data_IF_307752439457
#
_entry.id   IF_307752439457
#
_cell.length_a   1.000
_cell.length_b   1.000
_cell.length_c   1.000
_cell.angle_alpha   90.00
_cell.angle_beta   90.00
_cell.angle_gamma   90.00
#
_symmetry.space_group_name_H-M   'P 1'
#
loop_
_entity.id
_entity.type
_entity.pdbx_description
1 polymer ?
#
# COMPACT_ATOMS: atom_id res chain seq x y z
N UNK A 1 3.16 0.20 41.90
CA UNK A 1 2.83 1.60 41.84
C UNK A 1 1.62 1.99 41.14
N UNK A 2 0.76 2.27 41.77
CA UNK A 2 -1.16 2.58 41.41
C UNK A 2 -0.69 3.60 40.46
N UNK A 3 -1.13 3.23 39.08
CA UNK A 3 -1.36 4.61 38.43
C UNK A 3 -2.55 5.49 38.72
N UNK A 4 -1.96 6.68 39.23
CA UNK A 4 -3.39 7.61 39.24
C UNK A 4 -4.29 7.83 38.35
N UNK A 5 -5.67 7.67 38.98
CA UNK A 5 -6.65 7.85 38.50
C UNK A 5 -6.81 9.24 37.12
N UNK A 6 -6.17 10.23 37.39
CA UNK A 6 -5.90 11.11 36.25
C UNK A 6 -5.29 11.01 35.15
N UNK A 7 -4.17 9.85 35.19
CA UNK A 7 -2.92 9.51 34.74
C UNK A 7 -3.83 8.37 33.88
N UNK A 8 -4.53 7.80 34.48
CA UNK A 8 -5.91 6.52 33.67
C UNK A 8 -6.44 7.36 32.66
N UNK A 9 -7.02 8.55 33.17
CA UNK A 9 -8.37 8.95 32.26
C UNK A 9 -7.32 9.76 31.03
N UNK A 10 -6.24 10.16 30.86
CA UNK A 10 -5.14 10.45 30.04
C UNK A 10 -4.64 9.55 29.39
N UNK A 11 -4.70 8.23 29.83
CA UNK A 11 -4.04 7.25 28.85
C UNK A 11 -5.42 6.75 27.98
N UNK A 12 -6.36 6.43 28.69
CA UNK A 12 -7.29 6.08 27.86
C UNK A 12 -8.05 7.11 26.81
N UNK A 13 -7.59 8.34 27.12
CA UNK A 13 -7.84 9.63 25.61
C UNK A 13 -6.30 9.49 24.90
N UNK A 14 -6.10 8.78 24.94
CA UNK A 14 -4.50 8.82 24.03
C UNK A 14 -5.09 6.98 23.40
N UNK A 15 -5.38 6.46 23.95
CA UNK A 15 -6.11 4.98 23.22
C UNK A 15 -6.40 5.09 22.78
N UNK A 16 -7.99 6.21 22.78
CA UNK A 16 -9.27 6.82 22.24
C UNK A 16 -8.96 7.88 20.58
N UNK A 17 -7.87 8.66 21.26
CA UNK A 17 -7.34 9.11 20.18
C UNK A 17 -6.65 8.01 18.60
N UNK A 18 -5.90 7.52 19.34
CA UNK A 18 -4.98 6.24 18.27
C UNK A 18 -5.92 5.40 17.49
N UNK A 19 -7.19 4.55 18.28
CA UNK A 19 -8.16 3.89 17.35
C UNK A 19 -8.91 4.89 16.60
N UNK A 20 -9.27 6.17 16.85
CA UNK A 20 -9.90 7.30 15.85
C UNK A 20 -9.32 7.24 14.82
N UNK A 21 -7.56 7.26 14.42
CA UNK A 21 -6.78 7.74 13.52
C UNK A 21 -6.35 6.79 12.99
N UNK A 22 -5.71 5.87 13.41
CA UNK A 22 -5.11 4.62 13.07
C UNK A 22 -6.06 3.87 12.89
N UNK A 23 -5.20 3.00 11.59
CA UNK A 23 -6.26 1.76 11.16
C UNK A 23 -5.36 1.31 10.48
N UNK A 24 -5.21 -0.24 9.96
CA UNK A 24 -4.46 -1.17 9.62
C UNK A 24 -4.89 -1.11 8.22
N UNK A 25 -6.50 -1.19 7.92
CA UNK A 25 -6.83 -1.13 6.52
C UNK A 25 -6.37 0.59 6.13
N UNK A 26 -5.45 0.61 4.97
CA UNK A 26 -5.32 1.96 4.47
C UNK A 26 -6.29 2.47 3.51
N UNK A 27 -7.55 1.84 3.70
CA UNK A 27 -8.96 1.99 2.90
C UNK A 27 -9.93 3.22 4.02
N UNK A 28 -9.74 2.35 5.78
CA UNK A 28 -10.35 2.54 6.32
C UNK A 28 -11.52 4.41 6.45
N UNK A 29 -10.72 5.01 6.06
CA UNK A 29 -11.46 6.51 5.61
C UNK A 29 -10.98 6.94 4.11
N UNK A 30 -11.68 6.10 3.44
CA UNK A 30 -11.47 6.28 1.52
C UNK A 30 -12.90 7.37 1.62
N UNK A 31 -13.95 6.14 2.01
CA UNK A 31 -15.21 6.92 1.76
C UNK A 31 -15.16 8.44 2.41
N UNK A 32 -14.58 9.04 3.29
CA UNK A 32 -14.98 9.99 4.42
C UNK A 32 -14.06 11.25 3.34
N UNK A 33 -13.04 10.88 2.79
CA UNK A 33 -12.19 12.17 1.54
C UNK A 33 -11.77 11.04 0.61
N UNK A 34 -12.65 10.85 -0.70
CA UNK A 34 -12.33 10.59 -1.65
C UNK A 34 -11.80 11.53 -2.33
N UNK A 35 -10.60 11.46 -2.64
CA UNK A 35 -10.23 12.12 -3.61
C UNK A 35 -9.56 11.77 -4.72
N UNK A 36 -9.79 12.31 -5.58
CA UNK A 36 -9.34 11.76 -7.48
C UNK A 36 -8.96 12.61 -7.88
N UNK A 37 -8.03 11.92 -8.76
CA UNK A 37 -7.14 13.13 -9.47
C UNK A 37 -7.15 12.03 -10.98
N UNK A 38 -7.43 12.97 -11.66
CA UNK A 38 -7.33 12.67 -13.32
C UNK A 38 -6.16 13.00 -13.79
N UNK A 39 -5.85 11.64 -14.68
CA UNK A 39 -4.13 12.00 -15.32
C UNK A 39 -4.79 12.10 -16.70
N UNK A 40 -4.12 13.34 -17.06
CA UNK A 40 -4.35 13.52 -18.73
C UNK A 40 -2.92 12.71 -19.64
N UNK A 41 -2.81 12.18 -20.72
CA UNK A 41 -1.99 11.94 -21.71
C UNK A 41 -1.49 13.48 -22.49
N UNK A 42 -0.71 13.76 -22.38
CA UNK A 42 0.21 14.51 -23.48
C UNK A 42 -0.21 14.62 -24.68
N UNK A 43 -0.74 15.28 -25.10
CA UNK A 43 -1.08 15.72 -27.01
C UNK A 43 -0.05 14.78 -27.66
N UNK A 44 0.68 15.07 -27.25
CA UNK A 44 2.33 14.00 -28.45
C UNK A 44 2.63 12.36 -28.72
N UNK A 45 2.12 11.99 -27.13
CA UNK A 45 1.71 10.80 -27.09
C UNK A 45 0.51 10.21 -26.93
N UNK A 46 -0.60 10.54 -27.05
CA UNK A 46 -1.87 10.19 -27.77
C UNK A 46 -2.05 8.59 -28.32
N UNK A 47 -1.01 8.41 -29.09
CA UNK A 47 -1.17 7.14 -29.86
C UNK A 47 0.18 6.15 -29.41
N UNK A 48 1.00 6.63 -28.58
CA UNK A 48 2.08 5.98 -27.77
C UNK A 48 1.56 4.61 -27.09
N UNK A 49 1.58 3.37 -27.67
CA UNK A 49 1.61 2.34 -26.70
C UNK A 49 2.72 1.69 -26.06
N UNK A 50 2.30 2.12 -24.83
CA UNK A 50 3.97 1.63 -23.89
C UNK A 50 3.32 0.54 -23.17
N UNK A 51 4.13 -0.53 -23.79
CA UNK A 51 4.20 -2.23 -23.49
C UNK A 51 5.73 -2.53 -23.67
N UNK A 52 6.00 -2.65 -21.95
CA UNK A 52 7.50 -3.16 -21.88
C UNK A 52 7.21 -4.93 -21.56
N UNK A 53 8.15 -5.41 -21.73
CA UNK A 53 8.05 -7.02 -21.48
C UNK A 53 8.15 -6.81 -19.75
N UNK A 54 8.21 -7.85 -18.98
CA UNK A 54 8.18 -7.90 -17.39
C UNK A 54 9.90 -8.50 -17.58
N UNK A 55 10.20 -8.21 -16.43
CA UNK A 55 11.47 -8.31 -15.76
C UNK A 55 11.49 -9.57 -15.22
N UNK A 56 12.54 -10.27 -15.61
CA UNK A 56 12.51 -11.71 -15.12
C UNK A 56 12.94 -11.58 -13.84
N UNK A 57 11.98 -12.13 -13.09
CA UNK A 57 12.58 -12.28 -11.18
C UNK A 57 12.84 -13.49 -10.76
N UNK A 58 14.28 -13.59 -9.70
CA UNK A 58 14.19 -15.32 -9.06
C UNK A 58 12.81 -15.43 -8.36
N UNK A 59 13.23 -17.20 -8.20
CA UNK A 59 11.63 -17.78 -7.58
C UNK A 59 11.18 -16.99 -6.23
N UNK A 60 12.49 -16.39 -5.64
CA UNK A 60 11.69 -15.94 -4.07
C UNK A 60 11.31 -14.81 -4.33
N UNK A 61 11.67 -13.51 -5.03
CA UNK A 61 10.99 -12.50 -5.20
C UNK A 61 9.50 -12.77 -6.06
N UNK A 62 9.42 -13.94 -6.91
CA UNK A 62 8.23 -13.94 -7.34
C UNK A 62 7.54 -14.47 -6.40
N UNK A 63 7.73 -15.19 -5.73
CA UNK A 63 6.81 -15.73 -4.14
C UNK A 63 6.39 -14.42 -3.59
N UNK A 64 7.14 -13.83 -2.72
CA UNK A 64 6.65 -12.47 -2.66
C UNK A 64 5.73 -11.32 -3.16
N UNK A 65 5.78 -11.21 -4.70
CA UNK A 65 5.13 -10.25 -5.32
C UNK A 65 3.99 -11.08 -5.51
N UNK A 66 3.66 -12.16 -5.74
CA UNK A 66 2.88 -12.54 -5.49
C UNK A 66 1.76 -12.92 -4.46
N UNK A 67 2.37 -12.91 -3.28
CA UNK A 67 1.84 -12.22 -1.91
C UNK A 67 1.57 -11.02 -1.47
N UNK A 68 1.65 -9.97 -1.86
CA UNK A 68 2.04 -8.80 -2.03
C UNK A 68 0.35 -8.38 -3.14
N UNK A 69 1.04 -8.75 -3.98
CA UNK A 69 -0.27 -8.61 -5.14
C UNK A 69 -1.75 -8.83 -4.66
N UNK A 70 -1.55 -10.36 -3.99
CA UNK A 70 -3.41 -11.14 -3.24
C UNK A 70 -3.84 -10.06 -2.12
N UNK A 71 -2.91 -9.74 -1.30
CA UNK A 71 -3.16 -8.74 -0.18
C UNK A 71 -3.59 -8.00 -0.42
N UNK A 72 -2.96 -6.87 -1.72
CA UNK A 72 -3.24 -5.47 -2.03
C UNK A 72 -5.06 -6.08 -3.15
N UNK A 73 -5.07 -7.13 -3.92
CA UNK A 73 -6.48 -7.10 -4.45
C UNK A 73 -7.24 -7.39 -2.87
N UNK A 74 -6.89 -8.33 -1.92
CA UNK A 74 -8.16 -8.40 -1.08
C UNK A 74 -8.60 -7.10 0.18
N UNK A 75 -7.49 -6.17 -0.05
CA UNK A 75 -7.43 -4.79 0.56
C UNK A 75 -8.46 -3.94 -0.41
N UNK A 76 -8.33 -4.30 -1.81
CA UNK A 76 -9.03 -3.20 -2.84
C UNK A 76 -8.23 -2.12 -3.03
N UNK A 77 -7.15 -2.39 -2.83
CA UNK A 77 -6.15 -1.35 -3.48
C UNK A 77 -5.64 -1.18 -4.58
N UNK A 78 -6.14 -2.36 -5.46
CA UNK A 78 -6.04 -3.26 -7.06
C UNK A 78 -6.41 -3.95 -7.40
N UNK A 79 -6.79 -3.94 -8.84
CA UNK A 79 -7.76 -4.91 -9.74
C UNK A 79 -7.03 -5.79 -10.58
N UNK A 80 -7.26 -6.79 -10.95
CA UNK A 80 -7.21 -7.51 -12.42
C UNK A 80 -7.30 -6.61 -13.33
N UNK A 81 -6.96 -6.23 -14.17
CA UNK A 81 -7.37 -5.34 -15.54
C UNK A 81 -6.93 -5.70 -16.65
N UNK A 82 -7.33 -5.50 -17.83
CA UNK A 82 -7.06 -5.36 -19.35
C UNK A 82 -6.86 -4.22 -19.82
N UNK A 83 -5.52 -3.64 -19.81
CA UNK A 83 -4.50 -2.56 -20.71
C UNK A 83 -3.93 -2.78 -21.74
N UNK A 84 -4.22 -1.65 -22.18
CA UNK A 84 -3.36 -1.47 -23.64
C UNK A 84 -1.89 -0.93 -23.46
N UNK A 85 -1.70 -0.97 -22.39
CA UNK A 85 -0.65 -0.39 -21.21
C UNK A 85 0.02 -1.49 -20.34
N UNK A 86 1.12 -1.66 -20.58
CA UNK A 86 2.36 -2.42 -19.66
C UNK A 86 3.66 -2.01 -19.22
N UNK A 87 3.52 -1.72 -18.10
CA UNK A 87 4.88 -1.46 -17.15
C UNK A 87 4.92 -2.67 -16.17
N UNK A 88 6.52 -3.09 -16.18
CA UNK A 88 7.13 -3.67 -15.52
C UNK A 88 7.18 -3.32 -14.37
N UNK A 89 6.97 -4.40 -13.19
CA UNK A 89 6.79 -4.44 -11.92
C UNK A 89 7.96 -4.93 -11.42
N UNK A 90 9.21 -4.67 -10.45
CA UNK A 90 9.70 -5.07 -9.49
C UNK A 90 10.09 -4.98 -8.23
N UNK A 91 10.54 -6.02 -7.34
CA UNK A 91 10.22 -6.23 -5.50
C UNK A 91 11.45 -5.10 -5.62
N UNK A 92 11.43 -4.71 -4.54
CA UNK A 92 12.53 -3.57 -3.64
C UNK A 92 12.52 -3.75 -2.39
N UNK A 93 13.41 -4.96 -1.57
CA UNK A 93 13.38 -5.18 -0.29
C UNK A 93 14.37 -4.24 0.30
N UNK A 94 13.45 -3.61 1.54
CA UNK A 94 14.25 -2.78 2.36
C UNK A 94 15.63 -3.10 3.21
N UNK A 95 16.20 -3.05 3.01
CA UNK A 95 17.77 -3.13 3.63
C UNK A 95 17.51 -2.78 5.14
N UNK A 96 16.44 -2.00 5.62
CA UNK A 96 16.73 -1.97 7.01
C UNK A 96 15.92 -2.51 7.80
N UNK A 97 14.68 -2.96 7.16
CA UNK A 97 14.13 -4.01 7.93
C UNK A 97 14.84 -5.77 7.90
N UNK A 98 15.62 -5.84 6.26
CA UNK A 98 15.89 -7.16 6.44
C UNK A 98 17.41 -6.80 7.64
N UNK A 99 18.16 -6.18 7.87
CA UNK A 99 18.68 -6.17 9.17
C UNK A 99 18.60 -6.14 10.50
N UNK A 100 17.18 -5.76 10.44
CA UNK A 100 16.23 -6.14 12.01
C UNK A 100 15.65 -7.84 11.82
N UNK A 101 16.05 -8.11 11.08
CA UNK A 101 15.51 -9.62 11.09
C UNK A 101 14.38 -9.50 10.43
N UNK A 102 13.43 -8.79 10.13
CA UNK A 102 12.36 -8.90 9.52
C UNK A 102 12.23 -9.29 7.94
N UNK A 103 11.79 -9.97 7.46
CA UNK A 103 11.70 -10.43 5.80
C UNK A 103 10.79 -9.04 5.24
#
# INVERSE_FOLDING_TARGET
MDISEESRLSLENVKRLIQRNFNENPLAWWDRNKIEATLKVKEGCKYEYVRYKSIQMNMEDRKDMQMIIKEHINLGLIEPGISAYNSPGFLVRNHGEIKRGKL
#
